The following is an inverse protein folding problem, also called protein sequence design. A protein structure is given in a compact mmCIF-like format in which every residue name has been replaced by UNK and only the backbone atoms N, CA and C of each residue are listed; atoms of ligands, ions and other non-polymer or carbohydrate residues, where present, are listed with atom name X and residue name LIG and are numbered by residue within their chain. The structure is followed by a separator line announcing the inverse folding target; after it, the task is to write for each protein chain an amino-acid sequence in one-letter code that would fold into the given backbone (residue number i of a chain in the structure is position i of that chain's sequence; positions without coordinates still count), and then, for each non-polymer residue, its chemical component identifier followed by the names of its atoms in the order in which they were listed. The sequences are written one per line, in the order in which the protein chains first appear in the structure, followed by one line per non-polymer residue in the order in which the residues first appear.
data_IF_797091040802
#
_entry.id   IF_797091040802
#
_cell.length_a   1.000
_cell.length_b   1.000
_cell.length_c   1.000
_cell.angle_alpha   90.00
_cell.angle_beta   90.00
_cell.angle_gamma   90.00
#
_symmetry.space_group_name_H-M   'P 1'
#
loop_
_entity.id
_entity.type
_entity.pdbx_description
1 polymer ?
#
# COMPACT_ATOMS: atom_id res chain seq x y z
N UNK A 1 20.77 -11.13 12.14
CA UNK A 1 20.79 -9.28 13.26
C UNK A 1 20.57 -9.48 14.80
N UNK A 2 20.96 -8.81 14.71
CA UNK A 2 20.80 -8.40 16.50
C UNK A 2 19.66 -8.15 16.56
N UNK A 3 18.33 -9.25 17.62
CA UNK A 3 17.22 -8.47 18.35
C UNK A 3 17.85 -7.62 19.42
N UNK A 4 17.49 -6.40 18.89
CA UNK A 4 17.18 -5.83 19.87
C UNK A 4 15.85 -5.47 20.85
N UNK A 5 15.73 -6.40 21.82
CA UNK A 5 14.53 -6.44 22.64
C UNK A 5 14.87 -5.49 23.41
N UNK A 6 14.27 -4.35 23.22
CA UNK A 6 13.81 -3.40 24.29
C UNK A 6 13.17 -3.52 25.45
N UNK A 7 13.00 -3.75 26.31
CA UNK A 7 12.12 -4.07 27.52
C UNK A 7 11.80 -2.37 27.84
N UNK A 8 10.38 -2.34 27.14
CA UNK A 8 9.22 -0.88 27.52
C UNK A 8 9.26 -1.05 28.66
N UNK A 9 9.28 0.07 29.79
CA UNK A 9 8.67 0.12 30.82
C UNK A 9 7.04 0.08 30.34
N UNK A 10 5.93 -0.08 31.15
CA UNK A 10 4.27 0.33 31.24
C UNK A 10 3.97 1.70 30.29
N UNK A 11 4.60 3.07 31.06
CA UNK A 11 4.59 3.91 30.94
C UNK A 11 5.54 4.52 29.67
N UNK A 12 6.23 4.18 29.53
CA UNK A 12 7.02 4.37 27.67
C UNK A 12 5.80 3.44 27.07
N UNK A 13 5.25 2.75 27.31
CA UNK A 13 4.58 2.01 26.31
C UNK A 13 2.74 2.82 26.28
N UNK A 14 2.49 3.36 27.52
CA UNK A 14 1.55 4.06 27.51
C UNK A 14 1.83 5.89 26.85
N UNK A 15 3.31 5.74 26.99
CA UNK A 15 3.71 7.74 26.29
C UNK A 15 3.61 7.16 24.92
N UNK A 16 4.26 6.23 24.26
CA UNK A 16 4.19 6.18 22.94
C UNK A 16 2.82 5.38 21.90
N UNK A 17 1.86 5.19 23.01
CA UNK A 17 0.37 4.94 22.79
C UNK A 17 -0.37 6.53 22.68
N UNK A 18 0.22 7.39 23.49
CA UNK A 18 -0.69 9.13 23.36
C UNK A 18 -0.13 10.50 22.68
N UNK A 19 0.99 9.93 21.77
CA UNK A 19 2.19 11.10 21.21
C UNK A 19 1.43 11.57 19.64
N UNK A 20 0.55 12.53 19.64
CA UNK A 20 -0.17 13.06 18.81
C UNK A 20 0.76 14.38 18.33
N UNK A 21 1.91 14.68 18.90
CA UNK A 21 3.03 15.53 18.82
C UNK A 21 4.41 15.30 20.04
N UNK A 22 5.19 15.35 19.47
CA UNK A 22 6.74 15.06 20.38
C UNK A 22 7.39 16.36 19.99
N UNK A 23 7.69 17.14 20.74
CA UNK A 23 8.99 17.96 21.56
C UNK A 23 9.53 18.17 22.61
N UNK A 24 10.52 18.46 22.59
CA UNK A 24 11.57 18.12 23.82
C UNK A 24 12.89 17.98 23.31
N UNK A 25 13.73 18.10 24.72
CA UNK A 25 14.91 17.41 24.65
C UNK A 25 15.39 15.72 24.14
N UNK A 26 14.52 15.02 24.11
CA UNK A 26 14.61 13.74 23.80
C UNK A 26 13.77 13.17 22.60
N UNK A 27 12.83 14.19 22.08
CA UNK A 27 12.17 13.98 20.89
C UNK A 27 12.45 13.48 19.63
N UNK A 28 14.18 13.25 19.29
CA UNK A 28 14.47 13.01 18.52
C UNK A 28 14.82 11.33 19.11
N UNK A 29 14.91 10.93 19.88
CA UNK A 29 15.24 9.35 20.66
C UNK A 29 14.04 8.66 20.88
N UNK A 30 12.54 9.75 20.92
CA UNK A 30 11.44 8.87 20.92
C UNK A 30 10.53 8.61 19.33
N UNK A 31 11.11 9.82 18.65
CA UNK A 31 11.05 9.94 16.71
C UNK A 31 11.42 8.38 16.42
N UNK A 32 12.57 8.30 17.14
CA UNK A 32 13.67 6.91 16.65
C UNK A 32 13.04 5.70 17.33
N UNK A 33 12.35 5.63 18.41
CA UNK A 33 12.14 4.43 19.09
C UNK A 33 10.71 4.20 18.32
N UNK A 34 9.85 5.66 17.71
CA UNK A 34 8.26 5.14 16.68
C UNK A 34 8.36 4.65 15.58
N UNK A 35 9.97 5.26 15.07
CA UNK A 35 9.84 4.59 13.81
C UNK A 35 10.53 3.51 13.83
N UNK A 36 11.03 3.06 14.94
CA UNK A 36 11.60 1.54 15.00
C UNK A 36 10.47 0.96 15.28
N UNK A 37 9.49 1.11 16.22
CA UNK A 37 8.27 0.14 16.54
C UNK A 37 7.36 0.08 15.13
N UNK A 38 7.00 1.24 14.11
CA UNK A 38 6.66 0.84 12.98
C UNK A 38 7.46 0.02 11.92
N UNK A 39 8.62 0.19 11.81
CA UNK A 39 9.24 -0.79 11.18
C UNK A 39 9.73 -2.15 11.54
N UNK A 40 9.17 -2.76 12.82
CA UNK A 40 9.07 -3.43 13.84
C UNK A 40 7.60 -4.12 14.20
N UNK A 41 6.39 -3.66 13.30
CA UNK A 41 5.35 -3.74 13.78
C UNK A 41 5.49 -5.20 12.96
N UNK A 42 4.84 -6.34 13.59
CA UNK A 42 4.61 -7.71 12.77
C UNK A 42 3.73 -7.53 11.62
N UNK A 43 4.14 -8.27 10.88
CA UNK A 43 3.68 -8.82 9.57
C UNK A 43 2.15 -8.89 10.17
N UNK A 44 1.16 -8.33 9.90
CA UNK A 44 -0.13 -8.69 10.10
C UNK A 44 -0.24 -9.77 8.78
N UNK A 45 -1.39 -10.87 9.07
CA UNK A 45 -1.35 -11.70 8.40
C UNK A 45 -2.63 -11.22 7.25
N UNK A 46 -2.62 -11.62 6.16
CA UNK A 46 -3.67 -11.58 4.60
C UNK A 46 -5.00 -11.24 5.64
N UNK A 47 -5.42 -11.91 5.85
CA UNK A 47 -6.79 -12.09 6.98
C UNK A 47 -6.65 -11.05 7.75
N UNK A 48 -6.00 -10.16 8.93
CA UNK A 48 -5.87 -9.24 9.81
C UNK A 48 -5.86 -8.23 8.66
N UNK A 49 -5.85 -7.53 8.00
CA UNK A 49 -5.86 -6.91 7.03
C UNK A 49 -7.31 -6.70 5.94
N UNK A 50 -7.55 -7.61 5.88
CA UNK A 50 -8.75 -7.75 5.35
C UNK A 50 -10.05 -8.02 6.70
N UNK A 51 -10.11 -7.86 7.68
CA UNK A 51 -10.57 -7.31 8.98
C UNK A 51 -10.57 -5.60 8.69
N UNK A 52 -9.53 -5.39 8.62
CA UNK A 52 -8.99 -3.80 9.09
C UNK A 52 -10.00 -3.41 7.83
N UNK A 53 -9.90 -3.46 6.67
CA UNK A 53 -10.57 -2.80 5.48
C UNK A 53 -11.61 -2.93 5.52
N UNK A 54 -12.24 -3.90 6.01
CA UNK A 54 -14.02 -4.27 6.45
C UNK A 54 -14.58 -3.05 7.93
N UNK A 55 -13.64 -3.27 8.57
CA UNK A 55 -13.79 -1.98 10.02
C UNK A 55 -13.86 -0.52 9.41
N UNK A 56 -12.59 -0.57 8.33
CA UNK A 56 -12.51 0.98 7.99
C UNK A 56 -13.24 1.32 6.60
N UNK A 57 -13.94 0.43 6.15
CA UNK A 57 -14.85 0.54 4.92
C UNK A 57 -14.82 1.91 4.56
N UNK A 58 -15.43 2.75 5.05
CA UNK A 58 -16.89 3.77 4.70
C UNK A 58 -15.34 4.76 4.80
N UNK A 59 -14.34 5.05 6.02
CA UNK A 59 -13.44 5.92 5.71
C UNK A 59 -12.65 5.78 4.43
N UNK A 60 -12.24 4.80 4.16
CA UNK A 60 -11.61 4.61 3.04
C UNK A 60 -12.33 4.92 2.05
N UNK A 61 -13.46 4.36 1.55
CA UNK A 61 -14.28 4.87 0.59
C UNK A 61 -14.69 6.25 0.47
N UNK A 62 -14.84 7.02 1.77
CA UNK A 62 -14.53 8.79 1.80
C UNK A 62 -13.36 9.27 1.02
N UNK A 63 -12.18 8.45 1.46
CA UNK A 63 -10.77 9.34 0.73
C UNK A 63 -10.85 8.81 -0.56
N UNK A 64 -11.66 7.59 -0.64
CA UNK A 64 -11.17 7.62 -2.16
C UNK A 64 -12.27 8.11 -3.52
N UNK A 65 -13.28 8.54 -2.94
CA UNK A 65 -13.98 9.46 -3.47
C UNK A 65 -13.30 10.74 -3.30
N UNK A 66 -12.52 11.53 -2.73
CA UNK A 66 -11.77 12.37 -2.54
C UNK A 66 -10.57 12.23 -3.62
N UNK A 67 -9.76 11.16 -3.97
CA UNK A 67 -9.12 11.03 -4.81
C UNK A 67 -9.66 11.07 -5.96
N UNK A 68 -10.89 11.15 -6.49
CA UNK A 68 -11.48 10.52 -7.80
C UNK A 68 -11.71 11.93 -8.24
N UNK A 69 -11.90 13.10 -7.02
CA UNK A 69 -12.41 14.40 -7.19
C UNK A 69 -11.45 14.98 -7.61
N UNK A 70 -9.87 14.56 -7.29
CA UNK A 70 -8.67 15.23 -7.96
C UNK A 70 -8.44 14.64 -9.32
N UNK A 71 -8.89 13.51 -9.44
CA UNK A 71 -8.73 12.86 -10.93
C UNK A 71 -9.93 13.67 -11.86
N UNK A 72 -11.16 14.10 -11.78
CA UNK A 72 -11.99 14.20 -12.57
C UNK A 72 -11.46 15.79 -13.21
N UNK A 73 -10.32 16.27 -12.37
CA UNK A 73 -9.87 17.70 -12.78
C UNK A 73 -8.52 17.48 -13.67
N UNK A 74 -7.94 16.22 -13.83
CA UNK A 74 -6.87 16.15 -14.23
C UNK A 74 -6.45 14.64 -14.59
N UNK A 75 -5.67 14.39 -15.60
CA UNK A 75 -5.01 13.03 -15.91
C UNK A 75 -3.72 13.06 -14.84
N UNK A 76 -3.50 13.91 -14.54
CA UNK A 76 -1.75 13.80 -14.03
C UNK A 76 -2.63 14.65 -12.62
N UNK A 77 -2.58 14.50 -11.81
CA UNK A 77 -2.66 15.29 -10.49
C UNK A 77 -1.66 15.81 -9.94
N UNK A 78 -0.59 14.79 -9.86
CA UNK A 78 0.24 15.45 -9.48
C UNK A 78 1.66 16.30 -9.91
N UNK A 79 1.68 16.36 -11.31
CA UNK A 79 2.52 17.42 -12.46
C UNK A 79 1.74 18.60 -12.21
N UNK A 80 0.42 19.09 -11.47
CA UNK A 80 -0.25 20.37 -11.73
C UNK A 80 0.24 20.54 -9.42
N UNK A 81 0.82 20.11 -8.95
CA UNK A 81 0.44 20.53 -7.63
C UNK A 81 2.35 21.30 -7.61
N UNK A 82 2.47 22.13 -6.88
CA UNK A 82 3.50 23.38 -6.11
C UNK A 82 4.93 22.09 -5.47
N UNK A 83 6.12 22.51 -5.47
CA UNK A 83 7.15 21.54 -5.05
C UNK A 83 6.83 21.18 -4.01
N UNK A 84 6.74 22.88 -3.59
CA UNK A 84 6.67 22.88 -2.17
C UNK A 84 5.77 22.12 -1.21
N UNK A 85 4.65 21.87 -2.02
CA UNK A 85 3.76 20.75 -1.72
C UNK A 85 4.30 19.28 -1.41
N UNK A 86 4.69 18.94 -2.61
CA UNK A 86 5.18 17.70 -2.93
C UNK A 86 6.51 17.03 -1.85
N UNK A 87 7.45 18.36 -1.22
CA UNK A 87 7.89 18.30 -0.42
C UNK A 87 7.76 18.09 0.50
N UNK A 88 7.32 18.68 1.39
CA UNK A 88 6.90 18.78 2.22
C UNK A 88 5.66 17.09 2.68
N UNK A 89 5.04 16.64 1.70
CA UNK A 89 4.51 15.60 1.83
C UNK A 89 5.49 14.28 1.74
N UNK A 90 6.55 14.42 0.84
CA UNK A 90 7.78 13.58 0.96
C UNK A 90 8.68 13.90 2.52
N UNK A 91 8.75 14.42 3.10
CA UNK A 91 9.24 14.87 4.46
C UNK A 91 8.22 14.21 5.47
N UNK A 92 7.12 14.14 5.58
CA UNK A 92 6.17 13.18 6.12
C UNK A 92 6.44 12.29 5.77
N UNK A 93 6.38 11.76 4.38
CA UNK A 93 5.85 10.67 4.48
C UNK A 93 7.53 9.41 4.76
N UNK A 94 8.29 10.15 4.50
CA UNK A 94 9.91 9.86 5.11
C UNK A 94 10.02 9.74 6.60
N UNK A 95 9.33 10.55 7.22
CA UNK A 95 9.39 10.21 9.06
C UNK A 95 8.63 9.51 9.15
N UNK A 96 7.63 8.63 8.21
CA UNK A 96 6.72 7.69 9.20
C UNK A 96 7.14 5.97 7.86
N UNK A 97 8.30 6.25 7.39
CA UNK A 97 8.53 4.74 6.59
C UNK A 97 8.46 4.55 5.59
N UNK A 98 7.24 5.40 5.16
CA UNK A 98 6.88 4.88 3.88
C UNK A 98 7.83 5.24 2.75
N UNK A 99 8.42 6.09 2.84
CA UNK A 99 9.66 6.56 1.73
C UNK A 99 10.98 6.42 2.65
N UNK A 100 12.34 6.26 2.14
CA UNK A 100 13.30 6.40 1.95
C UNK A 100 14.42 6.41 1.04
N UNK A 101 15.30 7.74 1.56
CA UNK A 101 16.40 8.40 1.03
C UNK A 101 17.51 7.11 0.81
N UNK A 102 17.91 6.39 -0.47
CA UNK A 102 18.78 5.63 -0.51
C UNK A 102 19.73 6.08 -1.48
N UNK A 103 21.11 6.17 -1.40
CA UNK A 103 22.23 7.29 -2.38
C UNK A 103 21.55 8.22 -3.24
N UNK A 104 20.65 9.16 -2.28
CA UNK A 104 20.61 10.09 -2.90
C UNK A 104 18.89 9.99 -3.75
N UNK A 105 18.46 8.68 -3.81
CA UNK A 105 17.30 8.84 -4.55
C UNK A 105 16.02 8.38 -3.36
N UNK A 106 14.73 8.70 -3.88
CA UNK A 106 13.57 8.87 -2.50
C UNK A 106 13.04 7.21 -3.15
N UNK A 107 13.28 6.16 -2.00
CA UNK A 107 12.75 4.59 -2.61
C UNK A 107 11.38 4.33 -1.94
N UNK A 108 10.40 3.60 -2.38
CA UNK A 108 9.48 2.59 -1.39
C UNK A 108 10.17 1.57 -1.11
N UNK A 109 10.43 1.77 0.65
CA UNK A 109 10.98 0.52 1.13
C UNK A 109 10.28 -0.90 0.77
N UNK A 110 11.52 -2.30 0.75
CA UNK A 110 10.68 -3.67 0.46
C UNK A 110 9.35 -3.65 1.43
N UNK A 111 9.32 -3.09 3.06
CA UNK A 111 8.44 -3.66 3.46
C UNK A 111 7.02 -3.11 3.36
N UNK A 112 6.74 -1.76 2.92
CA UNK A 112 6.25 -1.34 2.61
C UNK A 112 5.55 -1.83 1.20
N UNK A 113 6.45 -1.89 0.00
CA UNK A 113 6.19 -2.31 -1.44
C UNK A 113 5.56 -3.89 -1.28
N UNK A 114 6.16 -4.68 -0.32
CA UNK A 114 5.72 -6.36 0.03
C UNK A 114 4.57 -6.11 0.13
N UNK A 115 4.18 -5.83 1.25
CA UNK A 115 2.60 -5.77 1.69
C UNK A 115 1.91 -5.22 0.87
N UNK A 116 1.85 -3.88 -0.38
CA UNK A 116 1.38 -3.28 -0.82
C UNK A 116 0.87 -4.05 -2.18
N UNK A 117 1.94 -5.28 -2.37
CA UNK A 117 2.08 -6.32 -3.67
C UNK A 117 0.66 -7.10 -2.92
N UNK A 118 0.68 -7.90 -1.53
CA UNK A 118 0.25 -8.67 -1.31
C UNK A 118 -1.63 -8.28 -0.68
N UNK A 119 -1.71 -6.68 -0.59
CA UNK A 119 -3.19 -6.34 -0.27
C UNK A 119 -3.83 -5.90 -1.91
N UNK A 120 -2.79 -5.46 -2.80
CA UNK A 120 -2.94 -5.37 -4.13
C UNK A 120 -4.07 -6.66 -5.45
N UNK A 121 -3.05 -8.09 -4.77
CA UNK A 121 -3.41 -9.05 -5.17
C UNK A 121 -4.75 -9.59 -4.30
N UNK A 122 -4.94 -9.32 -3.15
CA UNK A 122 -6.28 -9.82 -1.89
C UNK A 122 -7.31 -9.00 -2.45
N UNK A 123 -7.38 -7.42 -2.53
CA UNK A 123 -8.06 -6.69 -3.19
C UNK A 123 -8.58 -7.33 -4.28
N UNK A 124 -7.79 -7.02 -5.44
CA UNK A 124 -8.30 -7.45 -6.95
C UNK A 124 -9.05 -8.37 -7.05
N UNK A 125 -8.43 -9.92 -6.17
CA UNK A 125 -9.00 -11.07 -6.43
C UNK A 125 -10.05 -11.53 -5.86
N UNK A 126 -10.81 -11.03 -4.50
CA UNK A 126 -11.93 -10.46 -3.68
C UNK A 126 -13.08 -10.07 -4.67
N UNK A 127 -12.65 -9.06 -5.76
CA UNK A 127 -13.73 -8.35 -6.14
C UNK A 127 -12.96 -8.41 -8.11
N UNK A 128 -13.59 -9.24 -8.33
CA UNK A 128 -12.55 -9.38 -9.94
C UNK A 128 -13.43 -8.58 -10.77
N UNK A 129 -14.47 -7.62 -10.35
CA UNK A 129 -15.11 -7.13 -11.19
C UNK A 129 -14.22 -4.86 -10.86
N UNK A 130 -13.58 -5.28 -9.97
CA UNK A 130 -12.82 -4.04 -9.17
C UNK A 130 -11.39 -3.77 -10.23
N UNK A 131 -11.55 -2.60 -10.90
CA UNK A 131 -10.66 -2.06 -11.72
C UNK A 131 -8.68 -1.77 -10.65
N UNK A 132 -7.57 -2.45 -11.41
CA UNK A 132 -6.77 -2.63 -10.30
C UNK A 132 -6.11 -1.27 -10.38
N UNK A 133 -6.18 -0.25 -10.78
CA UNK A 133 -5.91 1.20 -10.25
C UNK A 133 -6.61 1.74 -9.03
N UNK A 134 -8.13 1.11 -9.24
CA UNK A 134 -9.19 1.35 -7.73
C UNK A 134 -8.31 0.71 -6.20
N UNK A 135 -8.20 -0.73 -6.89
CA UNK A 135 -7.58 -1.83 -6.14
C UNK A 135 -6.08 -1.46 -5.14
N UNK A 136 -5.44 -0.51 -6.51
CA UNK A 136 -4.12 -0.10 -6.11
C UNK A 136 -4.50 0.89 -4.75
N UNK A 137 -5.18 1.73 -5.32
CA UNK A 137 -5.28 2.89 -4.25
C UNK A 137 -5.99 2.16 -3.28
N UNK A 138 -6.75 1.68 -2.85
CA UNK A 138 -7.26 0.85 -1.44
C UNK A 138 -6.09 0.60 -0.69
N UNK A 139 -5.46 -0.20 -1.45
CA UNK A 139 -3.98 -0.64 -0.45
C UNK A 139 -3.32 0.69 -0.32
N UNK A 140 -3.17 1.29 -0.80
CA UNK A 140 -2.38 2.11 -0.78
C UNK A 140 -2.75 2.91 0.43
N UNK A 141 -4.00 3.33 0.74
CA UNK A 141 -4.83 3.95 1.51
C UNK A 141 -4.53 3.20 3.00
N UNK A 142 -5.07 2.30 3.30
CA UNK A 142 -5.06 1.18 4.11
C UNK A 142 -3.35 0.99 4.77
N UNK A 143 -2.33 1.23 3.73
CA UNK A 143 -1.00 0.94 4.08
C UNK A 143 -0.65 2.57 4.60
N UNK A 144 -0.80 3.28 4.27
CA UNK A 144 -0.57 4.80 4.86
C UNK A 144 -1.94 4.93 6.27
N UNK A 145 -2.50 4.31 6.52
CA UNK A 145 -3.28 4.44 7.62
C UNK A 145 -2.41 3.51 8.33
N UNK A 146 -2.22 2.67 8.41
CA UNK A 146 -1.58 1.36 9.16
C UNK A 146 -0.23 1.83 9.05
N UNK A 147 0.82 2.66 8.58
CA UNK A 147 2.09 3.29 9.24
C UNK A 147 2.28 4.69 9.26
N UNK A 148 0.93 5.66 9.28
CA UNK A 148 0.60 6.87 9.68
C UNK A 148 -0.06 6.29 11.83
N UNK A 149 -0.45 5.40 11.56
CA UNK A 149 -0.98 4.94 13.13
C UNK A 149 -1.95 6.07 13.92
N UNK A 150 -2.87 6.53 12.81
CA UNK A 150 -3.36 7.96 13.06
C UNK A 150 -3.04 9.67 12.97
N UNK A 151 -1.62 10.19 13.12
CA UNK A 151 -0.92 10.71 12.97
C UNK A 151 -1.19 11.99 11.27
N UNK A 152 -1.92 10.88 10.40
CA UNK A 152 -2.28 11.17 8.87
C UNK A 152 -3.61 11.58 8.94
N UNK A 153 -4.01 12.74 8.46
CA UNK A 153 -5.09 13.37 8.47
C UNK A 153 -5.94 12.87 6.81
N UNK A 154 -7.22 13.09 7.24
CA UNK A 154 -7.44 12.20 5.55
C UNK A 154 -6.96 13.11 4.41
N UNK A 155 -6.69 14.28 4.35
CA UNK A 155 -6.57 15.01 3.15
C UNK A 155 -4.92 14.44 2.76
N UNK A 156 -3.68 14.30 4.05
CA UNK A 156 -2.65 14.26 4.07
C UNK A 156 -2.69 12.76 2.93
N UNK A 157 -3.14 11.95 3.71
CA UNK A 157 -3.52 10.44 3.01
C UNK A 157 -4.35 10.14 1.86
N UNK A 158 -4.74 11.25 1.75
CA UNK A 158 -5.13 11.50 0.05
C UNK A 158 -4.00 11.78 -1.04
N UNK A 159 -3.75 12.87 -0.28
CA UNK A 159 -2.53 13.22 -1.51
C UNK A 159 -1.55 12.27 -1.39
N UNK A 160 -0.61 11.36 -0.23
CA UNK A 160 0.10 10.57 0.04
C UNK A 160 -0.01 9.31 -0.80
N UNK A 161 -1.25 9.15 -1.34
CA UNK A 161 -2.05 8.37 -1.65
C UNK A 161 -1.88 8.00 -3.67
N UNK A 162 -2.28 9.38 -3.62
CA UNK A 162 -1.72 10.04 -5.29
C UNK A 162 -0.43 9.89 -5.51
N UNK A 163 0.73 10.45 -4.40
CA UNK A 163 2.04 10.58 -4.82
C UNK A 163 2.51 9.44 -4.96
N UNK A 164 2.90 8.18 -3.86
CA UNK A 164 3.40 7.48 -4.03
C UNK A 164 2.77 6.20 -5.04
N UNK A 165 1.09 6.16 -5.59
CA UNK A 165 0.38 5.01 -6.51
C UNK A 165 1.43 5.78 -7.54
N UNK A 166 0.96 6.98 -8.13
CA UNK A 166 1.80 7.57 -9.17
C UNK A 166 3.46 7.35 -9.49
N UNK A 167 3.89 7.96 -8.36
CA UNK A 167 5.21 7.50 -8.28
C UNK A 167 6.43 6.29 -8.26
N UNK A 168 5.61 5.85 -7.35
CA UNK A 168 6.12 4.19 -6.92
C UNK A 168 5.47 3.18 -7.45
N UNK A 169 4.33 2.79 -7.23
CA UNK A 169 3.47 1.79 -7.26
C UNK A 169 2.51 1.18 -8.39
N UNK A 170 1.94 2.27 -9.38
CA UNK A 170 0.98 2.07 -10.00
C UNK A 170 1.67 0.99 -10.92
N UNK A 171 3.23 0.85 -11.54
CA UNK A 171 3.62 -0.50 -12.25
C UNK A 171 2.90 -1.64 -11.81
N UNK A 172 2.65 -1.91 -10.25
CA UNK A 172 2.23 -3.17 -9.93
C UNK A 172 1.07 -3.33 -10.79
N UNK A 173 0.06 -2.19 -10.18
CA UNK A 173 -1.50 -2.09 -11.21
C UNK A 173 -1.56 -2.61 -12.31
N UNK A 174 -0.50 -1.85 -13.00
CA UNK A 174 -0.49 -2.48 -14.67
C UNK A 174 -0.01 -3.76 -14.87
N UNK A 175 1.19 -4.26 -14.26
CA UNK A 175 1.54 -5.62 -14.71
C UNK A 175 0.48 -6.43 -14.56
N UNK A 176 -0.52 -6.41 -12.85
CA UNK A 176 -1.77 -6.77 -12.97
C UNK A 176 -2.60 -7.00 -13.77
N UNK A 177 -3.23 -5.80 -14.21
CA UNK A 177 -4.11 -5.67 -15.23
C UNK A 177 -3.73 -6.49 -16.45
N UNK A 178 -2.61 -5.83 -17.27
CA UNK A 178 -1.61 -6.92 -18.15
C UNK A 178 -1.89 -8.59 -18.06
N UNK A 179 -1.43 -9.05 -17.44
CA UNK A 179 -1.48 -10.12 -16.12
C UNK A 179 -3.17 -11.13 -17.00
N UNK A 180 -4.00 -10.47 -16.44
CA UNK A 180 -5.64 -10.65 -16.81
C UNK A 180 -5.74 -10.60 -18.34
N UNK A 181 -5.70 -9.76 -18.90
CA UNK A 181 -5.89 -9.65 -20.41
C UNK A 181 -5.63 -10.54 -20.61
N UNK A 182 -4.16 -11.00 -20.66
CA UNK A 182 -3.49 -11.95 -21.27
C UNK A 182 -4.56 -12.99 -20.86
N UNK A 183 -4.71 -13.60 -19.54
CA UNK A 183 -5.33 -14.53 -19.11
C UNK A 183 -6.71 -14.60 -19.69
N UNK A 184 -7.69 -13.83 -19.85
CA UNK A 184 -9.19 -13.38 -20.86
C UNK A 184 -8.40 -14.02 -22.55
N UNK A 185 -7.38 -13.58 -23.03
CA UNK A 185 -7.35 -13.55 -24.32
C UNK A 185 -6.57 -14.73 -24.81
N UNK A 186 -6.05 -15.41 -23.77
CA UNK A 186 -5.38 -17.20 -23.66
C UNK A 186 -6.47 -17.64 -23.76
N UNK A 187 -7.57 -17.51 -22.83
CA UNK A 187 -8.99 -18.44 -22.33
C UNK A 187 -9.80 -19.06 -23.96
N UNK A 188 -9.48 -18.04 -24.75
CA UNK A 188 -10.19 -17.99 -26.21
C UNK A 188 -9.23 -18.71 -27.36
N UNK A 189 -8.37 -19.32 -26.85
CA UNK A 189 -7.07 -19.77 -27.80
C UNK A 189 -6.67 -21.20 -27.63
N UNK A 190 -6.96 -21.74 -26.03
CA UNK A 190 -7.28 -23.28 -25.46
C UNK A 190 -8.10 -23.62 -25.16
N UNK A 191 -8.43 -24.50 -26.04
CA UNK A 191 -9.15 -25.82 -25.89
C UNK A 191 -10.21 -25.27 -26.84
N UNK A 192 -10.35 -25.87 -28.04
CA UNK A 192 -11.56 -26.60 -28.93
C UNK A 192 -11.80 -27.63 -28.19
N UNK A 193 -13.06 -28.36 -27.81
CA UNK A 193 -13.06 -29.86 -27.03
C UNK A 193 -12.75 -31.02 -28.39
N UNK A 194 -12.11 -30.61 -29.59
CA UNK A 194 -11.78 -31.70 -30.02
C UNK A 194 -9.95 -31.88 -29.61
N UNK A 195 -9.21 -31.00 -29.07
CA UNK A 195 -8.10 -30.86 -28.68
C UNK A 195 -7.60 -31.58 -27.42
N UNK A 196 -8.48 -31.52 -26.40
CA UNK A 196 -8.90 -31.86 -24.89
C UNK A 196 -8.93 -33.47 -25.09
N UNK A 197 -9.90 -33.92 -26.24
CA UNK A 197 -9.94 -35.06 -26.50
C UNK A 197 -8.94 -36.09 -26.97
N UNK A 198 -8.45 -35.20 -27.59
CA UNK A 198 -6.98 -35.60 -28.50
C UNK A 198 -5.94 -36.15 -27.27
N UNK A 199 -6.10 -35.34 -26.44
CA UNK A 199 -5.27 -35.38 -25.29
C UNK A 199 -4.88 -36.62 -24.28
N UNK A 200 -6.58 -36.94 -23.86
CA UNK A 200 -7.00 -37.51 -23.43
C UNK A 200 -7.03 -38.63 -23.80
N UNK A 201 -7.11 -39.11 -24.97
CA UNK A 201 -6.78 -40.18 -25.88
C UNK A 201 -5.84 -40.88 -25.68
N UNK A 202 -4.81 -39.92 -26.17
CA UNK A 202 -3.27 -40.31 -25.97
C UNK A 202 -2.68 -40.53 -25.27
N UNK A 203 -3.08 -40.15 -23.28
CA UNK A 203 -2.74 -40.57 -22.08
C UNK A 203 -3.43 -41.82 -21.89
N UNK A 204 -4.32 -42.02 -22.25
CA UNK A 204 -5.31 -43.63 -22.20
C UNK A 204 -4.57 -45.11 -22.93
N UNK A 205 -3.98 -44.45 -23.46
CA UNK A 205 -2.89 -45.48 -24.69
C UNK A 205 -1.19 -45.56 -24.38
N UNK A 206 -1.13 -44.79 -23.33
CA UNK A 206 0.22 -45.14 -23.04
C UNK A 206 0.40 -45.76 -21.74
#
# INVERSE_FOLDING_TARGET
MPKIEVDLTDKEFEILNSLEKIEGKDGEKLRNLYRYYLSSIPELKSKDYELKRFEDKDEIDEILKSIFGVYKKTEYPVDAWENDKIDKLIDELTEINVLEMTEGVRIVPTKFRDLFKLLLYDIATENKDMDEHVAALIAVIQLLKEFGVGTLNKETIRDAAILINEGWLYIYAKKMREAREFLKTKKLKLIDDESMKAFHQAVKNA
#
